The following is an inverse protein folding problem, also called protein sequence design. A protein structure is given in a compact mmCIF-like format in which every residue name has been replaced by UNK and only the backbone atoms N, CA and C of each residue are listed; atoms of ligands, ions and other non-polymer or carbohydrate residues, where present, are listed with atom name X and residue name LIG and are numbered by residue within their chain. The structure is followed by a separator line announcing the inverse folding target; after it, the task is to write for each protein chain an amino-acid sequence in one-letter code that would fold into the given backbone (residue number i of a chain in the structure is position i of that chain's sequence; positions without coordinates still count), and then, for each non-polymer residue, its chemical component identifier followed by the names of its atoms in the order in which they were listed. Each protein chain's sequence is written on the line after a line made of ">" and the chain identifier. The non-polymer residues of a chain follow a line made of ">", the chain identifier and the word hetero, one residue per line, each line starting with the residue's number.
data_IF_507789241683
#
_entry.id   IF_507789241683
#
_cell.length_a   1.000
_cell.length_b   1.000
_cell.length_c   1.000
_cell.angle_alpha   90.00
_cell.angle_beta   90.00
_cell.angle_gamma   90.00
#
_symmetry.space_group_name_H-M   'P 1'
#
loop_
_entity.id
_entity.type
_entity.pdbx_description
1 polymer ?
#
# COMPACT_ATOMS: atom_id res chain seq x y z
N UNK A 1 -48.97 -5.31 69.45
CA UNK A 1 -48.58 -6.13 68.57
C UNK A 1 -46.86 -5.04 68.19
N UNK A 2 -46.09 -5.52 68.31
CA UNK A 2 -44.92 -4.93 68.44
C UNK A 2 -44.21 -4.66 66.58
N UNK A 3 -44.08 -4.14 65.92
CA UNK A 3 -43.16 -4.23 64.30
C UNK A 3 -42.13 -3.74 65.26
N UNK A 4 -41.28 -5.03 64.43
CA UNK A 4 -39.62 -4.97 64.47
C UNK A 4 -39.50 -4.34 63.45
N UNK A 5 -38.57 -3.04 62.75
CA UNK A 5 -38.09 -2.77 61.91
C UNK A 5 -36.66 -3.04 61.64
N UNK A 6 -36.52 -4.22 60.99
CA UNK A 6 -35.06 -4.06 60.05
C UNK A 6 -34.06 -3.25 59.58
N UNK A 7 -33.35 -2.84 60.12
CA UNK A 7 -32.21 -2.03 59.09
C UNK A 7 -31.63 -2.49 58.44
N UNK A 8 -31.65 -2.95 57.48
CA UNK A 8 -30.35 -3.35 56.36
C UNK A 8 -29.82 -2.43 56.30
N UNK A 9 -28.39 -2.77 56.61
CA UNK A 9 -27.59 -1.34 56.18
C UNK A 9 -26.76 -2.32 55.02
N UNK A 10 -27.06 -1.26 53.50
CA UNK A 10 -26.55 -1.75 52.67
C UNK A 10 -25.14 -1.25 52.56
N UNK A 11 -23.92 -1.75 53.08
CA UNK A 11 -22.44 -1.80 52.70
C UNK A 11 -22.02 -1.45 51.09
N UNK A 12 -22.24 -0.06 50.62
CA UNK A 12 -21.66 0.08 49.59
C UNK A 12 -20.33 -0.16 49.23
N UNK A 13 -19.82 -1.67 49.05
CA UNK A 13 -17.95 -1.03 48.81
C UNK A 13 -17.82 -0.83 47.83
N UNK A 14 -17.55 0.76 48.09
CA UNK A 14 -16.91 1.34 46.81
C UNK A 14 -15.05 0.42 46.58
N UNK A 15 -15.33 -0.14 45.41
CA UNK A 15 -14.20 -0.96 44.89
C UNK A 15 -13.62 0.66 44.26
N UNK A 16 -12.63 1.11 44.96
CA UNK A 16 -11.72 2.70 44.80
C UNK A 16 -10.88 2.01 43.76
N UNK A 17 -10.74 1.57 43.03
CA UNK A 17 -10.26 1.78 41.78
C UNK A 17 -8.96 2.79 41.35
N UNK A 18 -7.84 2.67 42.58
CA UNK A 18 -6.80 3.78 42.58
C UNK A 18 -6.37 3.17 41.24
N UNK A 19 -6.32 4.38 40.03
CA UNK A 19 -5.90 4.64 39.18
C UNK A 19 -4.17 4.63 39.82
N UNK A 20 -2.96 4.15 39.83
CA UNK A 20 -2.04 4.16 40.37
C UNK A 20 -1.51 5.66 39.21
N UNK A 21 -1.61 6.72 40.09
CA UNK A 21 -1.00 8.03 39.18
C UNK A 21 0.41 7.83 38.71
N UNK A 22 0.40 7.11 37.72
CA UNK A 22 1.60 7.12 36.89
C UNK A 22 2.55 8.59 36.95
N UNK A 23 3.25 8.41 38.24
CA UNK A 23 4.13 10.00 38.40
C UNK A 23 4.69 10.25 36.88
N UNK A 24 4.54 11.38 36.17
CA UNK A 24 4.87 11.22 34.66
C UNK A 24 6.63 12.34 34.88
N UNK A 25 7.51 11.13 34.68
CA UNK A 25 8.97 11.87 34.63
C UNK A 25 9.26 12.65 33.15
N UNK A 26 9.13 13.61 32.48
CA UNK A 26 9.71 14.02 31.71
C UNK A 26 10.48 13.97 30.64
N UNK A 27 11.48 14.11 31.74
CA UNK A 27 12.81 14.75 31.48
C UNK A 27 13.35 13.01 31.09
N UNK A 28 13.21 12.28 31.75
CA UNK A 28 13.49 10.63 31.94
C UNK A 28 12.80 9.94 30.43
N UNK A 29 11.72 10.35 30.36
CA UNK A 29 10.67 10.39 28.85
C UNK A 29 11.73 10.36 27.23
N UNK A 30 11.85 11.61 27.94
CA UNK A 30 12.56 12.44 26.78
C UNK A 30 13.78 12.06 26.29
N UNK A 31 14.87 11.49 27.32
CA UNK A 31 16.23 10.82 27.03
C UNK A 31 15.81 9.57 26.61
N UNK A 32 14.83 8.82 27.15
CA UNK A 32 15.02 7.11 26.34
C UNK A 32 14.05 7.67 25.09
N UNK A 33 13.21 8.66 24.89
CA UNK A 33 12.95 8.77 23.56
C UNK A 33 13.96 9.36 22.62
N UNK A 34 14.84 10.21 22.73
CA UNK A 34 16.15 10.52 21.89
C UNK A 34 16.73 9.54 21.66
N UNK A 35 17.08 8.79 22.47
CA UNK A 35 18.22 7.33 22.45
C UNK A 35 17.49 6.19 21.74
N UNK A 36 16.05 6.30 21.90
CA UNK A 36 15.47 5.30 21.00
C UNK A 36 15.73 5.51 19.04
N UNK A 37 15.59 7.26 18.80
CA UNK A 37 15.38 7.42 17.39
C UNK A 37 17.05 7.30 17.36
N UNK A 38 18.27 7.66 18.01
CA UNK A 38 19.46 7.68 17.64
C UNK A 38 19.95 6.07 17.47
N UNK A 39 19.15 4.85 18.58
CA UNK A 39 18.77 3.36 17.69
C UNK A 39 18.57 3.22 16.42
N UNK A 40 17.20 3.62 16.25
CA UNK A 40 16.80 3.41 14.97
C UNK A 40 17.72 4.03 13.56
N UNK A 41 17.98 5.10 14.22
CA UNK A 41 19.38 5.67 12.83
C UNK A 41 20.18 4.64 12.95
N UNK A 42 20.96 4.32 13.70
CA UNK A 42 21.49 3.04 13.68
C UNK A 42 21.02 1.65 13.33
N UNK A 43 20.09 1.36 12.79
CA UNK A 43 19.01 0.28 12.59
C UNK A 43 19.25 -0.67 13.56
N UNK A 44 19.48 -0.29 14.96
CA UNK A 44 19.45 -1.20 15.72
C UNK A 44 17.68 -1.41 16.44
N UNK A 45 17.07 -1.88 15.73
CA UNK A 45 15.86 -1.44 16.14
C UNK A 45 14.82 -2.01 17.25
N UNK A 46 15.44 -3.46 17.45
CA UNK A 46 14.52 -3.88 18.92
C UNK A 46 15.25 -2.85 19.83
N UNK A 47 16.10 -2.78 20.11
CA UNK A 47 16.88 -1.58 21.31
C UNK A 47 16.57 -0.47 21.17
N UNK A 48 15.82 0.32 19.81
CA UNK A 48 14.87 1.32 19.95
C UNK A 48 13.79 1.41 20.49
N UNK A 49 12.86 -0.22 20.38
CA UNK A 49 11.90 -0.48 20.54
C UNK A 49 11.49 -0.46 22.10
N UNK A 50 12.61 -1.00 22.64
CA UNK A 50 12.93 -1.38 24.24
C UNK A 50 13.24 0.29 24.97
N UNK A 51 13.78 1.32 23.79
CA UNK A 51 14.19 2.71 24.82
C UNK A 51 12.56 3.36 24.34
N UNK A 52 11.58 2.88 23.51
CA UNK A 52 10.17 3.56 23.18
C UNK A 52 9.47 3.41 24.54
N UNK A 53 9.29 2.05 24.64
CA UNK A 53 8.56 1.37 26.03
C UNK A 53 9.57 1.82 27.51
N UNK A 54 10.79 1.89 27.57
CA UNK A 54 11.31 2.67 29.09
C UNK A 54 10.52 4.09 28.74
N UNK A 55 10.48 4.94 27.77
CA UNK A 55 9.83 6.24 27.76
C UNK A 55 8.13 6.36 27.69
N UNK A 56 8.11 5.02 27.58
CA UNK A 56 6.26 5.44 27.78
C UNK A 56 5.89 5.19 29.03
N UNK A 57 6.66 4.29 29.80
CA UNK A 57 6.74 3.84 31.42
C UNK A 57 6.64 5.30 31.99
N UNK A 58 7.24 6.10 31.68
CA UNK A 58 7.80 7.73 32.27
C UNK A 58 7.36 8.10 31.55
N UNK A 59 6.35 8.11 30.42
CA UNK A 59 5.12 9.19 30.11
C UNK A 59 4.14 8.80 28.71
N UNK A 60 3.19 7.66 29.61
CA UNK A 60 2.31 7.17 28.51
C UNK A 60 1.44 7.83 27.94
N UNK A 61 1.29 9.20 28.08
CA UNK A 61 0.27 9.67 27.58
C UNK A 61 0.93 10.55 26.59
N UNK A 62 2.18 10.04 26.03
CA UNK A 62 2.43 11.15 24.69
C UNK A 62 2.43 10.15 23.15
N UNK A 63 1.45 10.71 22.87
CA UNK A 63 1.14 10.10 21.39
C UNK A 63 2.33 10.22 20.35
N UNK A 64 3.38 10.83 20.71
CA UNK A 64 4.83 10.80 19.76
C UNK A 64 5.42 9.71 20.02
N UNK A 65 5.76 9.39 21.44
CA UNK A 65 6.29 7.93 21.31
C UNK A 65 5.57 6.53 20.46
N UNK A 66 4.24 6.57 21.22
CA UNK A 66 3.49 5.77 20.60
C UNK A 66 3.30 5.09 18.87
N UNK A 67 3.51 6.79 18.87
CA UNK A 67 3.68 6.66 17.06
C UNK A 67 4.63 5.77 16.32
N UNK A 68 5.93 6.52 17.55
CA UNK A 68 7.24 6.18 16.99
C UNK A 68 7.51 5.16 16.97
N UNK A 69 7.44 4.30 18.33
CA UNK A 69 6.86 2.87 18.57
C UNK A 69 6.37 2.25 17.38
N UNK A 70 5.26 2.37 16.92
CA UNK A 70 4.54 1.68 15.86
C UNK A 70 5.25 1.66 14.48
N UNK A 71 5.52 2.71 14.21
CA UNK A 71 6.49 2.61 12.81
C UNK A 71 7.60 1.98 12.55
N UNK A 72 8.28 1.53 13.90
CA UNK A 72 9.11 1.07 13.78
C UNK A 72 9.06 -0.75 13.94
N UNK A 73 7.92 -0.74 14.67
CA UNK A 73 7.14 -2.02 14.77
C UNK A 73 6.84 -2.38 13.25
N UNK A 74 6.14 -1.96 12.54
CA UNK A 74 5.39 -1.79 11.27
C UNK A 74 6.55 -2.14 10.57
N UNK A 75 8.07 -1.34 10.17
CA UNK A 75 9.21 -1.68 9.51
C UNK A 75 9.65 -3.12 9.92
N UNK A 76 9.63 -3.41 11.12
CA UNK A 76 10.24 -4.62 11.60
C UNK A 76 8.92 -6.30 11.03
N UNK A 77 7.95 -5.80 10.21
CA UNK A 77 6.68 -6.47 10.23
C UNK A 77 6.04 -6.88 11.45
N UNK A 78 6.36 -6.46 12.81
CA UNK A 78 5.16 -6.59 13.57
C UNK A 78 4.12 -5.84 13.57
N UNK A 79 3.20 -6.17 12.90
CA UNK A 79 2.09 -6.12 12.39
C UNK A 79 0.92 -5.52 13.86
N UNK A 80 0.96 -7.05 14.46
CA UNK A 80 -0.07 -6.37 15.61
C UNK A 80 0.19 -5.55 16.68
N UNK A 81 1.30 -5.35 16.88
CA UNK A 81 2.11 -4.74 18.25
C UNK A 81 2.16 -3.19 17.21
N UNK A 82 2.54 -2.89 16.00
CA UNK A 82 2.48 -1.88 15.36
C UNK A 82 1.08 -1.38 15.39
N UNK A 83 0.30 -1.91 15.16
CA UNK A 83 -1.53 -1.56 15.13
C UNK A 83 -1.95 -0.67 16.65
N UNK A 84 -1.54 -1.60 17.67
CA UNK A 84 -1.58 -1.37 18.67
C UNK A 84 -0.89 -0.10 19.15
N UNK A 85 0.02 0.48 19.08
CA UNK A 85 1.04 1.34 18.97
C UNK A 85 0.26 3.04 18.14
N UNK A 86 -0.11 2.31 17.15
CA UNK A 86 -1.30 3.40 16.72
C UNK A 86 -2.13 3.79 17.24
N UNK A 87 -3.41 2.46 17.13
CA UNK A 87 -4.25 3.07 18.12
C UNK A 87 -4.25 3.73 19.11
N UNK A 88 -3.38 3.59 20.14
CA UNK A 88 -2.98 4.39 21.13
C UNK A 88 -2.37 5.64 20.75
N UNK A 89 -1.81 5.99 19.87
CA UNK A 89 -1.54 7.15 19.64
C UNK A 89 -3.07 7.70 18.90
N UNK A 90 -3.91 7.05 18.55
CA UNK A 90 -5.05 7.99 17.77
C UNK A 90 -5.83 8.12 19.30
N UNK A 91 -5.99 7.19 19.64
CA UNK A 91 -6.50 7.29 21.57
C UNK A 91 -6.37 8.56 22.53
N UNK A 92 -5.06 9.20 22.31
CA UNK A 92 -4.40 9.75 22.91
C UNK A 92 -4.29 11.30 21.73
N UNK A 93 -4.32 11.34 20.42
CA UNK A 93 -4.36 12.13 19.62
C UNK A 93 -5.10 11.81 18.74
N UNK A 94 -6.94 11.77 18.42
CA UNK A 94 -7.41 11.36 17.36
C UNK A 94 -7.18 12.22 16.12
N UNK A 95 -6.09 13.59 16.12
CA UNK A 95 -6.05 14.35 14.83
C UNK A 95 -4.53 13.93 14.21
N UNK A 96 -3.97 13.04 14.78
CA UNK A 96 -2.93 12.09 14.19
C UNK A 96 -2.87 11.39 12.74
N UNK A 97 -2.65 12.55 11.62
CA UNK A 97 -3.02 11.63 10.70
C UNK A 97 -1.83 10.76 10.01
N UNK A 98 -0.47 10.78 10.72
CA UNK A 98 -0.12 9.89 10.09
C UNK A 98 -0.15 8.37 10.88
N UNK A 99 -0.62 8.68 11.91
CA UNK A 99 -1.14 7.25 12.91
C UNK A 99 -2.40 6.68 12.05
N UNK A 100 -3.07 7.48 11.58
CA UNK A 100 -4.18 6.96 10.68
C UNK A 100 -3.88 6.61 9.12
N UNK A 101 -2.82 6.77 9.05
CA UNK A 101 -2.10 6.24 7.07
C UNK A 101 -1.69 5.06 7.85
N UNK A 102 -0.89 5.01 8.76
CA UNK A 102 0.08 4.22 9.14
C UNK A 102 -0.90 2.89 9.62
N UNK A 103 -1.95 3.03 10.14
CA UNK A 103 -3.00 2.08 10.72
C UNK A 103 -3.83 1.78 9.42
N UNK A 104 -4.21 2.49 8.43
CA UNK A 104 -4.62 2.04 6.65
C UNK A 104 -3.52 1.07 6.05
N UNK A 105 -2.44 1.45 6.45
CA UNK A 105 -1.41 0.41 5.99
C UNK A 105 -1.41 -0.94 6.33
N UNK A 106 -1.70 -1.06 7.53
CA UNK A 106 -1.72 -2.51 8.13
C UNK A 106 -2.88 -3.02 7.70
N UNK A 107 -4.25 -2.44 7.78
CA UNK A 107 -5.75 -3.05 7.22
C UNK A 107 -5.55 -3.55 5.95
N UNK A 108 -4.48 -2.55 5.21
CA UNK A 108 -4.58 -3.17 3.80
C UNK A 108 -3.27 -4.30 3.59
N UNK A 109 -2.57 -4.29 3.89
CA UNK A 109 -1.54 -5.11 4.05
C UNK A 109 -2.38 -6.96 4.72
N UNK A 110 -2.81 -6.45 5.58
CA UNK A 110 -3.91 -7.49 6.25
C UNK A 110 -5.15 -7.54 5.16
N UNK A 111 -5.57 -7.28 4.18
CA UNK A 111 -6.47 -7.95 3.43
C UNK A 111 -7.23 -6.94 3.66
N UNK A 112 -7.47 -6.27 4.57
CA UNK A 112 -8.88 -5.57 5.01
C UNK A 112 -9.26 -4.36 4.46
N UNK A 113 -9.59 -4.24 3.37
CA UNK A 113 -9.11 -2.68 2.57
C UNK A 113 -10.46 -1.91 2.71
N UNK A 114 -11.64 -2.27 3.01
CA UNK A 114 -12.74 -0.94 3.58
C UNK A 114 -11.86 -0.48 5.29
N UNK A 115 -12.06 -1.29 5.86
CA UNK A 115 -10.98 -0.09 7.08
C UNK A 115 -9.50 0.26 6.85
N UNK A 116 -9.21 0.11 5.81
CA UNK A 116 -8.00 0.53 4.94
C UNK A 116 -8.35 2.04 4.55
N UNK A 117 -9.46 2.22 4.04
CA UNK A 117 -10.01 3.10 2.98
C UNK A 117 -10.39 3.75 4.20
N UNK A 118 -11.37 3.32 5.08
CA UNK A 118 -11.84 4.22 6.22
C UNK A 118 -10.56 5.23 7.24
N UNK A 119 -9.47 4.61 7.18
CA UNK A 119 -8.36 4.94 7.84
C UNK A 119 -7.45 6.41 6.90
N UNK A 120 -7.40 5.67 5.72
CA UNK A 120 -6.43 6.60 4.97
C UNK A 120 -7.65 7.83 4.61
N UNK A 121 -9.07 7.69 4.51
CA UNK A 121 -9.84 9.02 4.07
C UNK A 121 -10.12 10.15 5.05
N UNK A 122 -10.10 9.31 6.24
CA UNK A 122 -10.01 10.35 7.56
C UNK A 122 -9.09 11.25 7.43
N UNK A 123 -7.31 10.48 7.48
CA UNK A 123 -6.10 10.66 7.38
C UNK A 123 -6.31 12.38 6.55
N UNK A 124 -6.59 12.14 5.32
CA UNK A 124 -6.95 13.17 3.90
C UNK A 124 -7.48 13.85 4.63
N UNK A 125 -8.84 13.81 5.45
CA UNK A 125 -9.35 14.98 6.01
C UNK A 125 -8.53 15.71 7.11
N UNK A 126 -7.91 15.35 7.62
CA UNK A 126 -7.05 15.88 8.94
C UNK A 126 -6.33 16.99 8.28
N UNK A 127 -5.28 16.68 7.70
CA UNK A 127 -4.63 17.58 6.92
C UNK A 127 -3.46 17.09 5.96
N UNK A 128 -3.71 17.72 4.52
CA UNK A 128 -2.67 17.07 3.54
C UNK A 128 -1.25 17.00 3.18
N UNK A 129 -0.55 16.43 3.80
CA UNK A 129 0.76 16.34 3.13
C UNK A 129 1.73 15.56 2.73
N UNK A 130 2.87 15.78 2.40
CA UNK A 130 3.50 14.98 1.31
C UNK A 130 3.43 13.36 1.49
N UNK A 131 3.21 12.60 3.03
CA UNK A 131 3.03 11.27 3.49
C UNK A 131 1.68 11.17 2.46
N UNK A 132 0.39 11.78 2.09
CA UNK A 132 -0.68 11.82 1.45
C UNK A 132 -0.77 10.86 0.37
N UNK A 133 0.09 11.04 -0.85
CA UNK A 133 0.44 10.48 -1.43
C UNK A 133 0.06 9.28 -2.06
N UNK A 134 1.00 8.46 -1.06
CA UNK A 134 1.09 7.08 -0.49
C UNK A 134 -0.48 6.51 -0.94
N UNK A 135 -0.98 6.90 0.50
CA UNK A 135 -2.47 6.27 0.46
C UNK A 135 -3.81 7.11 -0.33
N UNK A 136 -3.26 8.04 -0.93
CA UNK A 136 -4.32 8.86 -1.99
C UNK A 136 -4.11 7.44 -2.99
N UNK A 137 -2.55 7.07 -3.82
CA UNK A 137 -2.63 6.16 -4.45
C UNK A 137 -3.30 5.02 -4.31
N UNK A 138 -2.76 4.44 -2.92
CA UNK A 138 -3.22 3.12 -2.29
C UNK A 138 -5.18 3.19 -2.38
N UNK A 139 -5.86 4.28 -2.01
CA UNK A 139 -7.30 4.43 -2.47
C UNK A 139 -7.56 4.41 -3.83
N UNK A 140 -6.88 4.67 -4.56
CA UNK A 140 -6.86 4.51 -6.12
C UNK A 140 -6.77 3.20 -6.74
N UNK A 141 -5.73 2.25 -6.01
CA UNK A 141 -5.98 1.08 -6.20
C UNK A 141 -7.20 0.05 -5.31
N UNK A 142 -7.78 0.45 -4.67
CA UNK A 142 -8.91 0.01 -4.01
C UNK A 142 -9.43 0.34 -5.04
N UNK A 143 -10.09 1.73 -5.03
CA UNK A 143 -11.28 2.24 -6.02
C UNK A 143 -11.51 1.26 -7.52
N UNK A 144 -9.56 0.90 -8.06
CA UNK A 144 -9.33 0.55 -9.27
C UNK A 144 -10.24 -1.37 -9.01
N UNK A 145 -9.93 -1.30 -7.97
CA UNK A 145 -10.14 -2.90 -7.82
C UNK A 145 -11.60 -3.23 -7.84
N UNK A 146 -12.35 -2.08 -6.81
CA UNK A 146 -13.81 -2.12 -7.04
C UNK A 146 -14.31 -1.86 -8.15
N UNK A 147 -13.37 -1.75 -9.33
CA UNK A 147 -13.82 -0.91 -10.75
C UNK A 147 -14.94 0.02 -10.88
N UNK A 148 -14.48 0.73 -9.76
CA UNK A 148 -14.68 2.25 -9.53
C UNK A 148 -13.75 3.11 -10.08
N UNK A 149 -13.53 3.01 -11.68
CA UNK A 149 -12.38 4.02 -12.24
C UNK A 149 -12.79 5.10 -12.16
N UNK A 150 -13.55 5.51 -11.96
CA UNK A 150 -13.81 7.07 -11.58
C UNK A 150 -12.67 7.67 -10.74
N UNK A 151 -13.33 6.95 -9.09
CA UNK A 151 -13.10 7.34 -8.41
C UNK A 151 -11.58 6.54 -8.09
N UNK A 152 -10.91 5.86 -8.91
CA UNK A 152 -9.05 5.65 -8.78
C UNK A 152 -8.51 6.43 -9.52
N UNK A 153 -9.36 7.14 -10.94
CA UNK A 153 -8.35 8.19 -11.38
C UNK A 153 -8.40 9.46 -10.67
N UNK A 154 -9.48 9.88 -9.90
CA UNK A 154 -9.14 11.01 -9.37
C UNK A 154 -8.66 11.11 -7.90
N UNK A 155 -8.33 9.62 -7.53
CA UNK A 155 -7.13 9.37 -6.17
C UNK A 155 -5.97 9.47 -7.06
N UNK A 156 -5.69 9.02 -7.95
CA UNK A 156 -4.33 8.69 -8.65
C UNK A 156 -3.75 10.45 -8.90
N UNK A 157 -4.98 11.23 -9.75
CA UNK A 157 -4.75 12.76 -9.88
C UNK A 157 -4.25 13.57 -8.46
N UNK A 158 -4.90 13.62 -7.63
CA UNK A 158 -4.59 13.67 -5.83
C UNK A 158 -3.26 13.16 -5.77
N UNK A 159 -2.62 11.65 -5.94
CA UNK A 159 -1.81 11.49 -5.98
C UNK A 159 -0.55 12.40 -6.25
N UNK A 160 -0.36 12.34 -7.73
CA UNK A 160 0.57 13.19 -8.87
C UNK A 160 0.49 14.26 -8.42
N UNK A 161 -0.68 15.25 -8.25
CA UNK A 161 -0.75 16.68 -7.40
C UNK A 161 0.59 16.97 -6.16
N UNK A 162 0.55 15.96 -5.65
CA UNK A 162 1.70 16.11 -4.82
C UNK A 162 3.04 15.42 -4.95
N UNK A 163 2.92 14.35 -5.91
CA UNK A 163 4.06 14.03 -6.25
C UNK A 163 4.56 13.54 -7.75
N UNK A 164 4.42 15.07 -8.59
CA UNK A 164 4.28 15.31 -9.97
C UNK A 164 5.38 14.12 -10.74
N UNK A 165 6.38 13.89 -10.73
CA UNK A 165 7.38 12.98 -10.92
C UNK A 165 7.52 11.91 -10.98
N UNK A 166 6.68 11.31 -10.39
CA UNK A 166 6.42 9.54 -9.34
C UNK A 166 6.10 8.76 -10.31
N UNK A 167 6.69 8.36 -11.53
CA UNK A 167 6.29 7.15 -12.81
C UNK A 167 5.66 6.28 -12.08
N UNK A 168 5.34 5.67 -10.87
CA UNK A 168 4.28 4.58 -10.07
C UNK A 168 3.07 5.54 -10.30
N UNK A 169 2.40 5.96 -10.18
CA UNK A 169 1.48 7.41 -10.34
C UNK A 169 1.10 7.18 -11.83
N UNK A 170 1.60 7.89 -12.30
CA UNK A 170 1.46 8.38 -13.70
C UNK A 170 1.16 6.78 -14.15
N UNK A 171 1.87 5.51 -14.28
CA UNK A 171 1.70 4.53 -14.66
C UNK A 171 0.23 4.04 -14.07
N UNK A 172 -0.05 4.36 -12.87
CA UNK A 172 -0.91 3.54 -12.42
C UNK A 172 -2.48 4.52 -13.10
N UNK A 173 -2.03 5.60 -12.72
CA UNK A 173 -2.87 6.51 -13.57
C UNK A 173 -3.67 6.21 -15.15
N UNK A 174 -2.46 5.97 -16.33
CA UNK A 174 -2.54 5.44 -17.60
C UNK A 174 -3.16 4.16 -17.76
N UNK A 175 -3.22 2.95 -17.03
CA UNK A 175 -3.63 1.94 -16.72
C UNK A 175 -5.30 2.33 -17.15
N UNK A 176 -5.52 3.19 -15.33
CA UNK A 176 -6.85 3.29 -15.24
C UNK A 176 -7.61 3.64 -16.18
N UNK A 177 -7.23 5.13 -17.19
CA UNK A 177 -7.64 5.74 -18.38
C UNK A 177 -7.78 4.77 -19.71
N UNK A 178 -7.41 3.46 -19.42
CA UNK A 178 -6.97 2.45 -20.37
C UNK A 178 -8.31 1.42 -19.95
N UNK A 179 -8.49 1.41 -18.77
CA UNK A 179 -9.67 0.62 -18.27
C UNK A 179 -10.97 1.24 -18.89
N UNK A 180 -10.91 2.52 -18.35
CA UNK A 180 -12.11 3.26 -18.68
C UNK A 180 -12.13 3.46 -20.19
N UNK A 181 -11.30 3.35 -20.81
CA UNK A 181 -11.00 3.45 -22.47
C UNK A 181 -11.14 4.65 -22.91
N UNK A 182 -10.24 5.36 -22.32
CA UNK A 182 -10.07 7.02 -22.34
C UNK A 182 -8.74 6.46 -23.38
N UNK A 183 -8.34 5.67 -24.49
CA UNK A 183 -6.76 5.32 -25.07
C UNK A 183 -5.79 6.90 -25.10
N UNK A 184 -6.62 7.79 -25.50
CA UNK A 184 -5.54 8.99 -25.99
C UNK A 184 -5.62 9.41 -24.71
N UNK A 185 -6.01 9.75 -23.48
CA UNK A 185 -5.20 10.40 -22.46
C UNK A 185 -4.15 8.65 -21.32
N UNK A 186 -4.80 7.76 -21.72
CA UNK A 186 -3.82 6.63 -21.27
C UNK A 186 -2.30 6.60 -22.16
N UNK A 187 -2.48 6.49 -23.63
CA UNK A 187 -1.14 7.01 -23.98
C UNK A 187 -0.51 8.22 -23.70
N UNK A 188 -1.01 9.36 -23.56
CA UNK A 188 -0.24 10.53 -23.19
C UNK A 188 0.65 10.56 -21.47
N UNK A 189 -0.81 9.83 -20.46
CA UNK A 189 0.48 9.58 -19.57
C UNK A 189 0.95 8.78 -19.10
N UNK A 190 0.67 7.37 -20.02
CA UNK A 190 2.01 6.37 -20.25
C UNK A 190 3.25 6.96 -20.17
N UNK A 191 3.16 8.02 -21.87
CA UNK A 191 4.31 8.57 -22.55
C UNK A 191 5.01 9.47 -21.06
N UNK A 192 4.03 10.09 -20.28
CA UNK A 192 4.50 10.97 -19.38
C UNK A 192 5.44 10.06 -18.04
N UNK A 193 5.13 8.84 -17.89
CA UNK A 193 5.14 8.10 -17.02
C UNK A 193 7.11 8.15 -17.63
N UNK A 194 7.04 7.80 -18.73
CA UNK A 194 8.36 7.25 -19.46
C UNK A 194 9.54 8.57 -19.79
N UNK A 195 8.53 9.30 -19.69
CA UNK A 195 9.53 10.92 -19.57
C UNK A 195 10.33 10.84 -18.38
N UNK A 196 9.54 10.41 -16.68
CA UNK A 196 10.34 10.57 -15.53
C UNK A 196 10.80 9.23 -15.33
N UNK A 197 10.86 7.86 -15.80
CA UNK A 197 11.47 6.94 -15.75
C UNK A 197 11.99 6.41 -17.33
N UNK A 198 12.64 6.21 -17.98
CA UNK A 198 12.91 5.74 -19.45
C UNK A 198 12.79 4.32 -19.08
N UNK A 199 13.03 3.33 -17.93
CA UNK A 199 13.06 2.16 -17.77
C UNK A 199 11.68 1.57 -17.08
N UNK A 200 10.89 2.24 -17.02
CA UNK A 200 9.76 1.67 -16.24
C UNK A 200 9.44 0.42 -16.87
N UNK A 201 9.58 -0.59 -16.39
CA UNK A 201 9.19 -2.11 -16.41
C UNK A 201 7.76 -2.04 -17.39
N UNK A 202 6.79 -1.80 -16.09
CA UNK A 202 5.08 -1.66 -16.33
C UNK A 202 5.07 -0.73 -16.90
N UNK A 203 5.61 0.75 -17.25
CA UNK A 203 5.09 1.29 -17.88
C UNK A 203 5.00 0.99 -19.66
N UNK A 204 5.94 0.23 -20.02
CA UNK A 204 6.21 -0.34 -21.18
C UNK A 204 5.32 -1.51 -21.19
N UNK A 205 5.37 -2.23 -20.12
CA UNK A 205 4.50 -3.05 -20.70
C UNK A 205 2.94 -2.37 -20.79
N UNK A 206 2.24 -1.45 -19.69
CA UNK A 206 1.06 -1.32 -20.22
C UNK A 206 0.85 -0.81 -21.55
N UNK A 207 1.76 0.17 -21.84
CA UNK A 207 1.70 0.60 -23.10
C UNK A 207 1.55 -0.53 -24.43
N UNK A 208 2.06 -1.68 -24.24
CA UNK A 208 1.90 -2.82 -24.82
C UNK A 208 0.45 -3.24 -24.77
N UNK A 209 -0.01 -3.32 -23.54
CA UNK A 209 -1.69 -3.55 -23.32
C UNK A 209 -2.67 -2.38 -23.71
N UNK A 210 -2.45 -1.30 -24.19
CA UNK A 210 -2.88 0.09 -24.47
C UNK A 210 -2.93 -0.44 -26.28
N UNK A 211 -1.38 -0.73 -26.69
CA UNK A 211 -1.57 -0.94 -28.16
C UNK A 211 -2.24 -2.22 -28.57
N UNK A 212 -2.35 -3.16 -28.40
CA UNK A 212 -3.33 -4.03 -28.52
C UNK A 212 -4.71 -4.12 -28.54
N UNK A 213 -4.98 -2.88 -27.48
CA UNK A 213 -6.56 -2.70 -27.13
C UNK A 213 -6.68 -1.77 -28.35
N UNK A 214 -6.34 -1.23 -28.83
CA UNK A 214 -6.28 -0.48 -30.27
C UNK A 214 -5.84 -0.50 -31.04
N UNK A 215 -5.11 -2.11 -31.13
CA UNK A 215 -5.25 -3.08 -32.98
C UNK A 215 -3.78 -2.77 -33.14
N UNK A 216 -2.87 -1.89 -32.72
CA UNK A 216 -1.56 -1.60 -32.91
C UNK A 216 -0.82 -2.74 -32.54
N UNK A 217 -0.77 -3.89 -33.07
CA UNK A 217 0.29 -5.22 -32.58
C UNK A 217 1.33 -5.24 -32.73
N UNK A 218 1.94 -4.34 -33.97
CA UNK A 218 3.13 -4.10 -34.19
C UNK A 218 4.07 -3.25 -32.98
N UNK A 219 2.93 -1.83 -32.86
CA UNK A 219 3.43 -1.32 -31.17
C UNK A 219 3.58 -2.20 -30.11
N UNK A 220 2.29 -2.71 -30.07
CA UNK A 220 2.16 -3.92 -28.76
C UNK A 220 3.75 -4.33 -28.73
N UNK A 221 4.03 -5.07 -29.36
CA UNK A 221 5.06 -6.31 -29.61
C UNK A 221 6.28 -5.23 -29.33
N UNK A 222 7.01 -4.28 -29.56
CA UNK A 222 7.85 -3.35 -29.75
C UNK A 222 7.66 -3.43 -27.89
N UNK A 223 6.61 -2.63 -27.45
CA UNK A 223 6.55 -1.90 -26.07
C UNK A 223 6.87 -3.55 -24.81
N UNK A 224 6.20 -4.79 -25.49
CA UNK A 224 6.46 -6.05 -24.96
C UNK A 224 7.60 -6.34 -24.64
N UNK A 225 9.01 -6.06 -26.03
CA UNK A 225 9.87 -6.65 -25.59
C UNK A 225 10.98 -5.46 -24.97
N UNK A 226 10.23 -4.34 -25.21
CA UNK A 226 11.43 -3.30 -24.09
C UNK A 226 10.82 -3.62 -22.92
N UNK A 227 10.00 -4.05 -22.39
CA UNK A 227 9.28 -4.43 -20.91
C UNK A 227 10.59 -5.71 -20.66
N UNK A 228 10.25 -6.70 -21.15
CA UNK A 228 11.42 -7.65 -20.80
C UNK A 228 12.80 -7.59 -21.07
N UNK A 229 12.96 -6.43 -22.08
CA UNK A 229 14.49 -6.65 -21.82
C UNK A 229 15.13 -5.44 -20.51
N UNK A 230 14.27 -4.62 -19.95
CA UNK A 230 14.35 -4.95 -18.68
C UNK A 230 14.33 -5.57 -17.60
N UNK A 231 12.73 -6.45 -17.40
CA UNK A 231 13.14 -7.42 -16.76
C UNK A 231 12.44 -9.17 -17.48
N UNK A 232 13.56 -10.08 -17.98
CA UNK A 232 13.67 -11.20 -18.87
C UNK A 232 12.61 -12.05 -17.64
N UNK A 233 12.20 -11.81 -16.44
CA UNK A 233 11.65 -12.50 -15.48
C UNK A 233 9.98 -12.31 -15.49
N UNK A 234 9.45 -11.46 -16.06
CA UNK A 234 8.28 -11.04 -16.23
C UNK A 234 7.05 -11.60 -17.20
N UNK A 235 6.56 -12.93 -17.08
CA UNK A 235 5.98 -14.19 -17.25
C UNK A 235 4.73 -13.78 -18.05
N UNK A 236 4.58 -12.39 -17.75
CA UNK A 236 3.25 -11.69 -18.48
C UNK A 236 2.84 -11.34 -19.71
N UNK A 237 4.68 -10.79 -19.52
CA UNK A 237 4.71 -10.15 -20.73
C UNK A 237 4.81 -10.65 -22.19
N UNK A 238 5.81 -12.35 -21.54
CA UNK A 238 5.73 -12.99 -22.63
C UNK A 238 4.05 -13.39 -23.45
N UNK A 239 3.80 -13.73 -22.28
CA UNK A 239 2.13 -13.95 -22.68
C UNK A 239 1.62 -12.69 -24.11
N UNK A 240 1.88 -11.80 -23.57
CA UNK A 240 1.02 -11.04 -23.87
C UNK A 240 2.20 -10.61 -25.55
N UNK A 241 3.18 -10.26 -25.22
CA UNK A 241 3.78 -10.59 -26.64
C UNK A 241 3.95 -11.75 -27.64
N UNK A 242 3.55 -12.59 -27.21
CA UNK A 242 2.89 -13.90 -27.92
C UNK A 242 1.65 -13.47 -28.73
N UNK A 243 0.89 -12.87 -28.04
CA UNK A 243 -0.51 -12.91 -28.26
C UNK A 243 -0.36 -11.57 -29.69
N UNK A 244 0.59 -10.86 -29.02
CA UNK A 244 0.60 -9.29 -30.42
C UNK A 244 1.18 -10.40 -31.34
N UNK A 245 1.93 -11.43 -31.55
CA UNK A 245 2.98 -11.76 -32.81
C UNK A 245 1.99 -12.64 -33.33
N UNK A 246 1.17 -13.90 -33.02
CA UNK A 246 -0.28 -14.10 -33.62
C UNK A 246 -1.14 -13.44 -34.47
N UNK A 247 -0.89 -12.03 -33.83
CA UNK A 247 -2.03 -11.20 -34.65
C UNK A 247 -1.36 -10.17 -35.74
N UNK A 248 0.12 -10.45 -35.83
CA UNK A 248 0.98 -10.45 -36.85
C UNK A 248 1.49 -11.14 -37.83
N UNK A 249 0.57 -12.34 -37.60
CA UNK A 249 1.53 -13.82 -38.68
C UNK A 249 2.71 -14.02 -38.08
N UNK A 250 3.57 -13.56 -37.03
CA UNK A 250 4.68 -14.04 -36.52
C UNK A 250 4.74 -15.56 -35.36
N UNK A 251 4.02 -16.78 -36.05
CA UNK A 251 4.31 -17.77 -35.22
C UNK A 251 5.06 -18.41 -34.19
N UNK A 252 6.57 -18.68 -35.54
CA UNK A 252 7.73 -19.24 -34.24
C UNK A 252 8.21 -17.75 -33.70
N UNK A 253 8.03 -17.25 -33.86
CA UNK A 253 8.29 -15.94 -32.48
C UNK A 253 7.32 -15.97 -31.14
N UNK A 254 6.12 -16.42 -31.57
CA UNK A 254 5.09 -16.52 -30.76
C UNK A 254 5.18 -18.10 -30.05
N UNK A 255 5.58 -18.72 -30.50
CA UNK A 255 5.96 -20.19 -29.71
C UNK A 255 7.16 -20.25 -29.13
N UNK A 256 8.71 -19.24 -29.28
CA UNK A 256 9.45 -19.08 -28.45
C UNK A 256 8.93 -18.38 -27.51
N UNK A 257 7.93 -17.03 -27.34
CA UNK A 257 7.59 -16.34 -26.29
C UNK A 257 6.78 -17.42 -24.84
N UNK A 258 6.14 -17.91 -25.46
CA UNK A 258 4.95 -19.33 -25.14
C UNK A 258 6.04 -20.08 -24.06
N UNK A 259 7.11 -20.57 -24.99
CA UNK A 259 7.91 -21.27 -24.04
C UNK A 259 9.11 -20.52 -22.54
N UNK A 260 9.37 -19.68 -22.97
CA UNK A 260 9.50 -19.28 -22.45
C UNK A 260 8.63 -19.05 -20.96
N UNK A 261 7.50 -18.28 -21.13
CA UNK A 261 6.12 -17.92 -20.22
C UNK A 261 6.19 -19.56 -19.51
N UNK A 262 6.28 -20.26 -20.21
CA UNK A 262 6.21 -22.02 -19.22
C UNK A 262 7.14 -22.57 -18.86
N UNK A 263 8.35 -21.96 -19.26
CA UNK A 263 9.44 -22.72 -18.41
C UNK A 263 9.86 -21.73 -17.73
N UNK A 264 9.18 -20.42 -16.91
CA UNK A 264 9.50 -19.52 -15.44
C UNK A 264 8.10 -20.03 -15.06
N UNK A 265 6.88 -20.25 -15.33
CA UNK A 265 5.74 -20.41 -15.00
C UNK A 265 5.37 -21.88 -15.48
N UNK A 266 5.58 -23.14 -14.99
CA UNK A 266 5.10 -24.31 -15.95
C UNK A 266 3.67 -24.91 -15.31
N UNK A 267 3.09 -24.26 -14.65
CA UNK A 267 1.77 -24.46 -13.90
C UNK A 267 0.57 -24.01 -14.68
N UNK A 268 1.12 -22.29 -15.18
CA UNK A 268 0.05 -21.67 -15.92
C UNK A 268 -1.01 -22.29 -16.83
N UNK A 269 -2.06 -23.03 -16.69
CA UNK A 269 -2.63 -23.83 -17.80
C UNK A 269 -3.19 -22.54 -19.07
N UNK A 270 -3.05 -20.95 -18.69
CA UNK A 270 -2.99 -20.11 -20.01
C UNK A 270 -2.27 -20.47 -20.56
N UNK A 271 -1.24 -20.27 -20.38
CA UNK A 271 -0.09 -20.43 -21.27
C UNK A 271 0.49 -21.45 -22.08
N UNK A 272 -0.05 -22.80 -21.42
CA UNK A 272 0.00 -23.75 -21.98
C UNK A 272 -1.23 -23.94 -23.39
N UNK A 273 -2.18 -23.69 -22.82
CA UNK A 273 -3.58 -23.59 -23.96
C UNK A 273 -2.85 -22.99 -24.96
N UNK A 274 -2.73 -21.53 -24.94
CA UNK A 274 -2.06 -20.56 -26.03
C UNK A 274 -0.80 -21.44 -26.88
N UNK A 275 -0.18 -22.05 -26.09
CA UNK A 275 1.16 -22.94 -26.90
C UNK A 275 0.58 -23.97 -28.10
N UNK A 276 -0.98 -25.06 -26.77
CA UNK A 276 -1.44 -25.76 -27.73
C UNK A 276 -1.65 -25.19 -29.06
N UNK A 277 -2.67 -24.80 -28.84
CA UNK A 277 -3.33 -23.90 -29.89
C UNK A 277 -2.30 -23.46 -31.15
N UNK A 278 -1.27 -22.64 -30.70
CA UNK A 278 -0.40 -22.54 -31.83
C UNK A 278 0.55 -23.17 -32.20
N UNK A 279 0.71 -24.59 -31.74
CA UNK A 279 1.05 -25.76 -32.21
C UNK A 279 0.03 -26.90 -33.44
N UNK A 280 -0.96 -26.59 -32.86
CA UNK A 280 -1.98 -27.07 -33.90
C UNK A 280 -2.22 -26.44 -34.83
N UNK A 281 -2.46 -25.34 -34.92
CA UNK A 281 -2.52 -24.31 -36.25
C UNK A 281 -1.69 -24.35 -37.73
#
# INVERSE_FOLDING_TARGET
>A
MRHLFILVLFSSFLFSCTSQDVKVDAKKSQSHYNLGLELAQLNLFKNAVEEFDLAIQFNPEDPKIHRKKGILLFGMKNYEEARDSFQKTIELDPEDAQAHINLGMIHYTSGNKDEALKSWEYAIGLKPDDNDSKALNNIGNIYKSKNDLSKSIEYYQKAIAYEPSNSTYLNTLGDSYRLKGDLVKAEEILLNSLKVDTNGMLTHFNLGVLYQTEGKFKKAVDSFQKSLNINPYYTEAYYQLATSLLKTNNKESAKQSLEKAIQADPNNLKFQELYNKVLAS
#
